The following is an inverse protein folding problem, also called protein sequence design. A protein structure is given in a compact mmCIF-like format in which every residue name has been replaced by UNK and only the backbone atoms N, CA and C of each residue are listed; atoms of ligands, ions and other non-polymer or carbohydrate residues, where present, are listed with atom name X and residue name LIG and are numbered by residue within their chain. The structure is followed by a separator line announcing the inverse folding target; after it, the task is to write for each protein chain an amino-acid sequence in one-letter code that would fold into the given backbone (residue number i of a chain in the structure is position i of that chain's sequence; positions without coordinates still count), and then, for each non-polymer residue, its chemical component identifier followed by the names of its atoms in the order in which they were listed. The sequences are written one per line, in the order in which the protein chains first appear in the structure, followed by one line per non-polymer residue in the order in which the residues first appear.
data_IF_949278810446
#
_entry.id   IF_949278810446
#
_cell.length_a   1.000
_cell.length_b   1.000
_cell.length_c   1.000
_cell.angle_alpha   90.00
_cell.angle_beta   90.00
_cell.angle_gamma   90.00
#
_symmetry.space_group_name_H-M   'P 1'
#
loop_
_entity.id
_entity.type
_entity.pdbx_description
1 polymer ?
#
# COMPACT_ATOMS: atom_id res chain seq x y z
N UNK A 1 -3.52 19.62 -0.04
CA UNK A 1 -2.99 19.02 -1.76
C UNK A 1 -2.32 17.40 -1.62
N UNK A 2 -1.36 17.27 -0.16
CA UNK A 2 -0.93 16.10 0.03
C UNK A 2 -1.91 15.37 0.39
N UNK A 3 -2.45 15.56 1.08
CA UNK A 3 -3.60 14.26 1.68
C UNK A 3 -4.32 13.73 0.52
N UNK A 4 -4.53 14.27 -0.85
CA UNK A 4 -5.70 14.23 -1.56
C UNK A 4 -4.38 13.49 -2.58
N UNK A 5 -3.47 13.53 -2.61
CA UNK A 5 -2.85 12.60 -3.53
C UNK A 5 -2.54 11.26 -2.44
N UNK A 6 -2.53 11.16 -1.47
CA UNK A 6 -2.02 9.95 -0.72
C UNK A 6 -3.65 9.09 -1.13
N UNK A 7 -4.52 9.73 -1.03
CA UNK A 7 -6.12 9.06 -0.86
C UNK A 7 -6.24 8.54 -2.27
N UNK A 8 -5.54 9.44 -3.46
CA UNK A 8 -5.62 8.88 -4.39
C UNK A 8 -4.90 7.28 -4.76
N UNK A 9 -2.94 8.02 -4.30
CA UNK A 9 -2.42 6.70 -4.99
C UNK A 9 -2.96 5.63 -3.37
N UNK A 10 -3.56 5.19 -2.36
CA UNK A 10 -4.06 4.15 -1.85
C UNK A 10 -5.36 3.63 -2.73
N UNK A 11 -5.85 4.36 -3.43
CA UNK A 11 -6.67 4.08 -4.16
C UNK A 11 -6.54 3.06 -5.31
N UNK A 12 -5.83 3.86 -6.14
CA UNK A 12 -5.17 3.14 -7.29
C UNK A 12 -4.08 1.82 -6.97
N UNK A 13 -3.65 2.53 -5.81
CA UNK A 13 -2.52 1.30 -5.35
C UNK A 13 -3.49 -0.16 -4.65
N UNK A 14 -4.80 -0.13 -4.38
CA UNK A 14 -5.26 -1.01 -4.27
C UNK A 14 -5.90 -2.12 -5.05
N UNK A 15 -6.17 -1.20 -6.21
CA UNK A 15 -6.59 -1.96 -7.39
C UNK A 15 -6.29 -3.50 -7.64
N UNK A 16 -5.29 -3.43 -7.86
CA UNK A 16 -4.32 -4.87 -7.78
C UNK A 16 -4.79 -6.13 -6.52
N UNK A 17 -4.96 -5.40 -5.35
CA UNK A 17 -5.77 -6.99 -4.84
C UNK A 17 -6.98 -6.95 -5.04
N UNK A 18 -8.11 -5.68 -5.35
CA UNK A 18 -9.28 -5.96 -5.23
C UNK A 18 -9.64 -6.99 -6.96
N UNK A 19 -8.98 -6.66 -8.33
CA UNK A 19 -8.76 -7.69 -9.30
C UNK A 19 -8.01 -8.62 -8.86
N UNK A 20 -7.22 -9.10 -8.13
CA UNK A 20 -6.78 -10.36 -8.25
C UNK A 20 -7.60 -11.25 -7.72
N UNK A 21 -8.64 -10.46 -6.82
CA UNK A 21 -9.84 -11.37 -5.93
C UNK A 21 -9.41 -12.26 -4.74
N UNK A 22 -7.78 -11.71 -4.55
CA UNK A 22 -7.38 -11.56 -3.04
C UNK A 22 -7.42 -11.00 -2.06
N UNK A 23 -8.02 -9.87 -1.65
CA UNK A 23 -9.07 -9.42 -1.07
C UNK A 23 -9.85 -8.28 -1.56
N UNK A 24 -11.01 -8.59 -1.80
CA UNK A 24 -12.31 -8.76 -2.29
C UNK A 24 -13.18 -7.40 -2.20
N UNK A 25 -13.24 -7.35 -0.68
CA UNK A 25 -13.46 -6.16 -0.45
C UNK A 25 -12.25 -4.64 -0.19
N UNK A 26 -12.87 -3.69 -0.94
CA UNK A 26 -12.21 -2.31 -1.41
C UNK A 26 -11.90 -1.73 -0.40
N UNK A 27 -12.47 -1.49 0.80
CA UNK A 27 -12.19 -1.30 2.35
C UNK A 27 -10.65 -1.56 2.76
N UNK A 28 -10.82 -3.05 2.65
CA UNK A 28 -9.77 -3.99 3.37
C UNK A 28 -8.42 -4.08 2.53
N UNK A 29 -8.64 -3.80 0.98
CA UNK A 29 -7.49 -3.40 0.13
C UNK A 29 -6.90 -2.16 -0.16
N UNK A 30 -8.01 -1.16 0.36
CA UNK A 30 -7.07 0.17 0.78
C UNK A 30 -6.79 0.79 1.94
N UNK A 31 -6.88 -0.50 3.38
CA UNK A 31 -6.45 -0.26 4.66
C UNK A 31 -5.05 -0.86 4.39
N UNK A 32 -4.39 -2.39 3.62
CA UNK A 32 -3.86 -2.63 3.31
C UNK A 32 -2.75 -2.09 2.58
N UNK A 33 -2.97 -1.29 1.25
CA UNK A 33 -2.07 -0.37 0.51
C UNK A 33 -1.52 0.81 1.41
N UNK A 34 -2.90 1.66 1.98
CA UNK A 34 -2.66 3.05 2.63
C UNK A 34 -1.28 2.42 3.86
N UNK A 35 -1.45 1.21 4.11
CA UNK A 35 -0.24 1.01 5.48
C UNK A 35 0.69 0.65 4.86
N UNK A 36 1.14 0.10 4.16
CA UNK A 36 2.24 -0.18 2.96
C UNK A 36 2.97 1.08 2.74
N UNK A 37 2.10 2.10 2.11
CA UNK A 37 2.78 3.36 1.29
C UNK A 37 3.31 4.21 3.26
N UNK A 38 2.68 4.22 4.20
CA UNK A 38 2.06 5.26 4.70
C UNK A 38 3.91 3.83 6.15
N UNK A 39 4.46 2.92 5.69
CA UNK A 39 5.37 2.05 6.22
C UNK A 39 4.97 1.45 7.20
N UNK A 40 3.41 1.39 7.55
CA UNK A 40 2.82 0.80 9.15
C UNK A 40 3.02 -0.54 9.87
N UNK A 41 3.01 -1.17 8.33
CA UNK A 41 2.82 -2.53 8.36
C UNK A 41 1.96 -3.18 9.22
N UNK A 42 0.82 -2.27 9.08
CA UNK A 42 -0.66 -3.37 9.47
C UNK A 42 -0.85 -4.07 8.21
N UNK A 43 -1.29 -5.14 9.01
CA UNK A 43 -2.42 -5.89 8.24
C UNK A 43 -3.48 -6.51 7.92
N UNK A 44 -4.78 -6.97 7.46
CA UNK A 44 -6.00 -7.08 7.31
C UNK A 44 -5.74 -8.78 7.18
N UNK A 45 -4.30 -9.45 6.58
CA UNK A 45 -4.28 -10.41 6.53
C UNK A 45 -4.03 -11.70 7.59
N UNK A 46 -4.34 -12.88 8.15
CA UNK A 46 -4.01 -13.68 9.23
C UNK A 46 -2.42 -14.24 8.73
N UNK A 47 -2.50 -14.62 7.42
CA UNK A 47 -1.63 -14.87 6.82
C UNK A 47 -1.02 -14.79 5.06
N UNK A 48 0.00 -14.03 5.19
CA UNK A 48 0.38 -13.11 4.10
C UNK A 48 0.90 -14.09 3.01
N UNK A 49 1.27 -15.32 3.79
CA UNK A 49 1.94 -16.17 2.02
C UNK A 49 0.97 -16.69 1.52
N UNK A 50 -0.18 -16.74 1.74
CA UNK A 50 -1.32 -16.84 1.08
C UNK A 50 -1.62 -16.07 -0.41
N UNK A 51 -1.32 -15.11 -0.26
CA UNK A 51 -0.85 -13.99 -1.25
C UNK A 51 -0.31 -14.13 -2.61
N UNK A 52 -0.67 -14.12 -3.44
CA UNK A 52 0.25 -14.56 -5.10
C UNK A 52 1.47 -14.12 -4.49
N UNK A 53 2.37 -14.50 -5.32
CA UNK A 53 3.80 -14.06 -5.32
C UNK A 53 3.95 -12.73 -6.23
N UNK A 54 3.19 -12.13 -7.05
CA UNK A 54 3.52 -10.96 -7.51
C UNK A 54 2.52 -9.98 -7.05
N UNK A 55 1.34 -9.66 -5.94
CA UNK A 55 0.55 -9.32 -4.74
C UNK A 55 1.84 -9.69 -3.48
N UNK A 56 2.82 -10.37 -3.30
CA UNK A 56 3.57 -10.10 -2.15
C UNK A 56 4.69 -9.18 -2.58
N UNK A 57 4.88 -9.12 -3.79
CA UNK A 57 6.35 -8.30 -4.58
C UNK A 57 5.18 -6.66 -4.61
N UNK A 58 3.95 -6.75 -4.68
CA UNK A 58 3.17 -5.35 -5.00
C UNK A 58 3.27 -4.84 -3.65
N UNK A 59 3.21 -5.74 -2.46
CA UNK A 59 2.76 -5.01 -1.14
C UNK A 59 4.24 -4.72 -0.78
N UNK A 60 5.35 -5.57 -0.84
CA UNK A 60 6.86 -4.92 -0.74
C UNK A 60 7.61 -3.90 -1.13
N UNK A 61 6.95 -3.83 -2.75
CA UNK A 61 7.09 -2.84 -3.47
C UNK A 61 6.78 -0.89 -2.69
N UNK A 62 5.34 -1.38 -2.35
CA UNK A 62 5.11 -0.47 -1.77
C UNK A 62 4.86 0.24 -0.62
N UNK A 63 5.98 -0.61 0.29
CA UNK A 63 6.94 -0.35 1.40
C UNK A 63 8.25 0.51 1.16
N UNK A 64 8.53 0.08 -0.09
CA UNK A 64 9.44 0.84 -0.68
C UNK A 64 9.81 1.85 -0.71
N UNK A 65 8.19 2.29 -1.45
CA UNK A 65 7.98 3.10 -2.24
C UNK A 65 7.47 4.37 -0.75
N UNK A 66 6.93 3.67 -0.22
CA UNK A 66 6.45 4.62 1.31
C UNK A 66 7.93 5.23 1.81
N UNK A 67 8.64 4.33 1.97
CA UNK A 67 9.67 4.60 2.71
C UNK A 67 10.75 5.55 2.08
N UNK A 68 10.81 5.30 1.04
CA UNK A 68 11.69 6.49 -0.03
C UNK A 68 10.97 7.94 -0.31
N UNK A 69 9.75 7.68 -0.42
CA UNK A 69 8.72 8.84 -0.08
C UNK A 69 8.74 10.02 1.39
N UNK A 70 8.63 8.72 1.99
CA UNK A 70 8.72 10.21 3.22
C UNK A 70 10.54 10.36 3.51
N UNK A 71 11.24 9.81 2.59
CA UNK A 71 12.97 10.38 2.97
C UNK A 71 12.67 11.74 1.79
N UNK A 72 12.30 11.68 0.67
CA UNK A 72 12.14 12.17 -0.24
C UNK A 72 11.63 13.49 0.18
N UNK A 73 10.74 13.63 1.30
CA UNK A 73 9.74 14.52 1.84
C UNK A 73 10.70 15.40 2.88
N UNK A 74 10.98 14.44 3.71
CA UNK A 74 11.53 15.08 5.13
C UNK A 74 13.18 15.90 4.27
N UNK A 75 13.75 15.76 3.37
CA UNK A 75 14.84 15.97 2.72
C UNK A 75 14.56 17.33 1.56
N UNK A 76 13.27 17.57 1.32
CA UNK A 76 12.70 18.90 0.41
C UNK A 76 12.08 19.58 0.95
N UNK A 77 11.84 19.56 2.09
CA UNK A 77 10.89 20.54 3.54
C UNK A 77 12.49 21.31 4.67
N UNK A 78 13.61 20.19 4.32
CA UNK A 78 15.02 20.66 5.23
C UNK A 78 15.57 21.95 4.31
#
# INVERSE_FOLDING_TARGET
MVALCWILWSFFGALPFVFSGQIPNMIDAFFEISSGFTTTGATILNDVSVLSRSLLFWRSFTHLIGGMGVLVFALAIM
#
